data_IF_079848278536
#
_entry.id   IF_079848278536
#
_cell.length_a   1.000
_cell.length_b   1.000
_cell.length_c   1.000
_cell.angle_alpha   90.00
_cell.angle_beta   90.00
_cell.angle_gamma   90.00
#
_symmetry.space_group_name_H-M   'P 1'
#
loop_
_entity.id
_entity.type
_entity.pdbx_description
1 polymer ?
#
# COMPACT_ATOMS: atom_id res chain seq x y z
N UNK A 1 13.89 -19.00 -14.95
CA UNK A 1 15.03 -18.84 -16.11
C UNK A 1 13.98 -17.80 -17.35
N UNK A 2 12.70 -17.42 -17.38
CA UNK A 2 12.03 -16.29 -17.50
C UNK A 2 12.29 -15.06 -17.17
N UNK A 3 13.10 -14.84 -16.10
CA UNK A 3 13.89 -13.39 -16.34
C UNK A 3 14.98 -12.84 -16.87
N UNK A 4 15.59 -13.75 -18.14
CA UNK A 4 16.57 -13.08 -18.97
C UNK A 4 15.68 -13.11 -19.97
N UNK A 5 14.63 -13.13 -20.13
CA UNK A 5 13.78 -12.94 -21.79
C UNK A 5 12.89 -11.83 -21.35
N UNK A 6 12.08 -11.53 -20.32
CA UNK A 6 11.46 -10.63 -19.45
C UNK A 6 12.11 -9.73 -18.11
N UNK A 7 13.26 -9.58 -18.49
CA UNK A 7 13.69 -9.13 -17.59
C UNK A 7 12.83 -7.99 -16.44
N UNK A 8 12.85 -8.30 -15.05
CA UNK A 8 12.14 -7.29 -14.08
C UNK A 8 12.97 -5.85 -14.53
N UNK A 9 11.86 -4.75 -14.61
CA UNK A 9 11.70 -3.84 -14.59
C UNK A 9 10.83 -3.21 -13.69
N UNK A 10 11.26 -1.94 -12.70
CA UNK A 10 10.77 -0.98 -12.01
C UNK A 10 9.44 -0.74 -12.56
N UNK A 11 8.36 -0.86 -11.65
CA UNK A 11 7.31 -0.48 -12.23
C UNK A 11 6.82 1.51 -12.29
N UNK A 12 7.83 2.23 -11.88
CA UNK A 12 7.42 3.33 -11.88
C UNK A 12 8.80 4.41 -13.11
N UNK A 13 10.09 3.92 -13.15
CA UNK A 13 10.90 3.82 -13.80
C UNK A 13 11.02 3.02 -14.88
N UNK A 14 11.07 1.80 -15.29
CA UNK A 14 11.14 0.98 -16.15
C UNK A 14 12.58 0.35 -15.92
N UNK A 15 13.36 0.99 -14.63
CA UNK A 15 14.92 0.42 -14.97
C UNK A 15 15.00 -0.88 -14.51
N UNK A 16 15.82 -1.90 -15.22
CA UNK A 16 16.15 -3.49 -14.64
C UNK A 16 16.44 -3.33 -13.32
N UNK A 17 16.02 -4.80 -13.12
CA UNK A 17 16.50 -5.20 -11.72
C UNK A 17 15.39 -5.42 -10.63
N UNK A 18 15.27 -4.37 -9.96
CA UNK A 18 13.96 -4.73 -8.74
C UNK A 18 12.32 -4.01 -9.21
N UNK A 19 11.61 -4.83 -8.53
CA UNK A 19 9.99 -4.28 -9.01
C UNK A 19 9.45 -3.26 -8.68
N UNK A 20 10.46 -2.35 -7.91
CA UNK A 20 10.58 -0.92 -7.82
C UNK A 20 12.03 -1.07 -6.67
N UNK A 21 12.88 0.17 -7.72
CA UNK A 21 14.04 0.23 -7.32
C UNK A 21 14.22 1.18 -6.01
N UNK A 22 15.04 1.22 -5.29
CA UNK A 22 15.39 1.97 -4.48
C UNK A 22 15.12 3.73 -4.57
N UNK A 23 15.48 4.00 -5.77
CA UNK A 23 15.33 5.76 -6.27
C UNK A 23 13.66 5.64 -6.34
N UNK A 24 13.03 4.94 -6.82
CA UNK A 24 11.70 4.99 -6.51
C UNK A 24 10.97 4.40 -5.18
N UNK A 25 11.44 3.75 -4.76
CA UNK A 25 11.11 3.38 -3.38
C UNK A 25 11.39 4.77 -2.33
N UNK A 26 12.46 5.49 -2.41
CA UNK A 26 12.74 6.45 -1.74
C UNK A 26 11.70 8.15 -1.95
N UNK A 27 10.92 8.23 -2.82
CA UNK A 27 10.42 8.58 -3.28
C UNK A 27 9.05 8.48 -2.57
N UNK A 28 8.74 7.40 -2.08
CA UNK A 28 7.25 6.93 -1.28
C UNK A 28 6.99 7.66 -0.49
N UNK A 29 6.30 8.40 0.89
CA UNK A 29 6.14 8.63 1.53
C UNK A 29 6.10 7.76 2.61
N UNK A 30 6.98 7.47 3.79
CA UNK A 30 6.87 6.50 4.80
C UNK A 30 5.54 7.11 5.49
N UNK A 31 4.50 6.48 6.10
CA UNK A 31 3.51 6.79 7.37
C UNK A 31 4.40 6.30 8.38
N UNK A 32 5.00 7.21 9.15
CA UNK A 32 5.58 6.88 10.53
C UNK A 32 4.45 6.74 11.90
N UNK A 33 4.43 6.22 13.12
CA UNK A 33 4.02 5.53 13.53
C UNK A 33 3.04 6.27 14.65
N UNK A 34 2.95 7.83 14.05
CA UNK A 34 2.20 9.04 14.94
C UNK A 34 0.83 9.23 13.90
N UNK A 35 -0.06 9.16 15.14
CA UNK A 35 -1.72 9.47 13.99
C UNK A 35 -2.64 8.72 14.95
N UNK A 36 -3.87 8.43 14.62
CA UNK A 36 -4.98 7.85 14.37
C UNK A 36 -4.80 6.60 14.78
N UNK A 37 -5.26 5.89 15.70
CA UNK A 37 -4.97 4.30 16.48
C UNK A 37 -6.05 3.76 15.36
N UNK A 38 -7.46 4.44 15.47
CA UNK A 38 -8.56 4.13 14.27
C UNK A 38 -8.38 3.86 13.23
N UNK A 39 -8.54 4.99 12.42
CA UNK A 39 -8.09 5.05 10.39
C UNK A 39 -6.58 5.44 10.42
N UNK A 40 -5.88 5.49 11.18
CA UNK A 40 -4.39 5.51 10.56
C UNK A 40 -3.69 6.98 10.06
N UNK A 41 -5.00 7.68 10.11
CA UNK A 41 -4.32 8.83 9.64
C UNK A 41 -3.03 9.35 10.29
N UNK A 42 -2.25 10.10 9.75
CA UNK A 42 -0.93 10.39 9.81
C UNK A 42 -1.34 11.90 10.93
N UNK A 43 -0.33 12.15 11.95
CA UNK A 43 -0.58 13.11 12.98
C UNK A 43 1.02 13.71 13.78
N UNK A 44 0.82 14.66 14.24
CA UNK A 44 1.71 14.99 15.06
C UNK A 44 2.24 14.11 16.51
N UNK A 45 0.93 13.65 16.87
CA UNK A 45 0.80 13.01 17.95
C UNK A 45 0.14 11.61 17.77
N UNK A 46 0.23 10.61 18.42
CA UNK A 46 -0.81 9.17 18.61
C UNK A 46 -1.93 9.91 19.33
N UNK A 47 -3.13 9.60 19.06
CA UNK A 47 -4.10 9.69 19.33
C UNK A 47 -4.98 8.71 19.21
N UNK A 48 -6.32 8.24 20.01
CA UNK A 48 -7.15 7.24 19.62
C UNK A 48 -8.06 7.21 19.11
N UNK A 49 -8.62 8.26 18.63
CA UNK A 49 -9.36 8.93 18.01
C UNK A 49 -9.39 10.72 17.64
N UNK A 50 -8.54 10.65 16.21
CA UNK A 50 -9.05 11.97 15.30
C UNK A 50 -10.39 12.42 15.07
N UNK A 51 -10.52 13.73 14.63
CA UNK A 51 -11.80 14.81 14.31
C UNK A 51 -12.80 13.57 13.64
N UNK A 52 -12.25 13.09 12.38
CA UNK A 52 -12.97 12.23 11.32
C UNK A 52 -13.50 10.97 12.06
N UNK A 53 -12.71 10.71 12.76
CA UNK A 53 -12.86 9.12 13.48
C UNK A 53 -14.30 9.22 14.41
N UNK A 54 -14.47 10.23 15.36
CA UNK A 54 -15.01 10.78 16.15
C UNK A 54 -16.70 11.38 15.73
N UNK A 55 -16.85 11.74 14.49
CA UNK A 55 -18.03 12.86 13.82
C UNK A 55 -18.82 11.22 12.86
N UNK A 56 -18.08 10.15 12.95
CA UNK A 56 -18.41 9.39 11.80
C UNK A 56 -18.50 7.83 12.39
N UNK A 57 -19.89 6.98 11.86
CA UNK A 57 -19.99 5.74 12.12
C UNK A 57 -18.89 4.89 10.78
N UNK A 58 -17.73 4.42 11.61
CA UNK A 58 -16.68 4.08 11.05
C UNK A 58 -16.93 2.04 11.16
N UNK A 59 -17.27 1.50 9.46
CA UNK A 59 -17.24 0.46 9.84
C UNK A 59 -16.00 -0.84 10.01
N UNK A 60 -14.83 -0.28 10.37
CA UNK A 60 -13.85 -1.23 11.02
C UNK A 60 -13.37 -0.52 12.27
N UNK A 61 -12.97 -1.72 12.76
CA UNK A 61 -12.17 -1.49 14.07
C UNK A 61 -10.82 -0.81 14.11
N UNK A 62 -9.74 -0.93 12.53
CA UNK A 62 -8.70 -0.25 12.36
C UNK A 62 -8.14 -0.07 10.99
N UNK A 63 -7.32 0.66 10.47
CA UNK A 63 -7.10 0.40 9.35
C UNK A 63 -5.54 0.87 9.32
N UNK A 64 -4.61 0.76 8.73
CA UNK A 64 -3.59 0.84 8.84
C UNK A 64 -3.36 0.92 7.03
N UNK A 65 -1.97 2.30 6.60
CA UNK A 65 -1.15 2.11 5.61
C UNK A 65 0.56 2.01 5.72
N UNK A 66 1.02 1.66 4.70
CA UNK A 66 2.75 2.01 5.22
C UNK A 66 3.32 3.05 4.29
N UNK A 67 2.59 3.66 3.37
CA UNK A 67 2.75 4.98 2.49
C UNK A 67 1.19 6.14 2.53
N UNK A 68 2.08 7.47 1.97
CA UNK A 68 0.88 8.42 2.14
C UNK A 68 0.25 8.66 0.99
N UNK A 69 -0.67 8.48 0.15
CA UNK A 69 -1.34 8.09 -1.51
C UNK A 69 -1.24 9.60 -1.44
N UNK A 70 0.54 10.01 -1.43
CA UNK A 70 0.96 11.17 -2.97
C UNK A 70 1.14 11.08 -4.65
N UNK A 71 1.83 11.81 -5.09
CA UNK A 71 1.52 11.77 -6.60
C UNK A 71 2.73 10.44 -6.94
N UNK A 72 3.59 9.95 -6.20
CA UNK A 72 4.55 8.81 -6.46
C UNK A 72 3.92 7.53 -6.39
N UNK A 73 2.92 7.49 -4.92
CA UNK A 73 2.45 6.42 -4.59
C UNK A 73 0.91 6.03 -5.62
N UNK A 74 0.28 7.34 -6.36
CA UNK A 74 -0.56 7.08 -7.15
C UNK A 74 0.27 6.69 -8.39
N UNK A 75 0.76 6.87 -8.82
CA UNK A 75 1.83 6.54 -10.05
C UNK A 75 1.73 4.70 -9.70
N UNK A 76 2.58 4.53 -8.59
CA UNK A 76 2.91 3.03 -8.01
C UNK A 76 1.36 1.98 -8.39
N UNK A 77 0.40 2.78 -8.05
CA UNK A 77 -1.00 1.92 -7.40
C UNK A 77 -1.89 2.30 -8.97
N UNK A 78 -1.38 2.63 -9.75
CA UNK A 78 -2.03 2.72 -11.31
C UNK A 78 -1.46 1.84 -11.97
N UNK A 79 -0.02 1.85 -12.02
CA UNK A 79 1.03 1.11 -12.38
C UNK A 79 0.28 -0.84 -11.94
N UNK A 80 0.22 -0.96 -10.51
CA UNK A 80 -0.37 -2.19 -10.39
C UNK A 80 -1.92 -2.64 -10.50
N UNK A 81 -2.97 -1.68 -10.07
CA UNK A 81 -4.22 -1.77 -11.08
C UNK A 81 -4.59 -1.79 -12.09
N UNK A 82 -3.98 -0.69 -12.60
CA UNK A 82 -4.46 -0.70 -13.97
C UNK A 82 -3.59 -0.97 -15.10
N UNK A 83 -2.73 -1.02 -14.85
CA UNK A 83 -1.18 -1.50 -15.52
C UNK A 83 -1.03 -2.91 -15.35
N UNK A 84 -1.60 -3.51 -14.89
CA UNK A 84 -1.24 -5.42 -14.59
C UNK A 84 0.12 -5.98 -14.12
N UNK A 85 0.68 -4.76 -13.13
CA UNK A 85 1.99 -5.18 -12.54
C UNK A 85 1.66 -5.71 -11.09
N UNK A 86 0.86 -6.97 -11.57
CA UNK A 86 0.71 -8.14 -9.84
C UNK A 86 1.90 -8.28 -9.39
N UNK A 87 2.91 -8.15 -9.94
CA UNK A 87 4.12 -8.42 -9.09
C UNK A 87 4.60 -7.14 -8.19
N UNK A 88 3.60 -6.20 -8.05
CA UNK A 88 4.13 -5.12 -7.06
C UNK A 88 3.30 -5.66 -5.75
N UNK A 89 2.19 -6.70 -6.07
CA UNK A 89 2.17 -7.29 -4.24
C UNK A 89 2.62 -7.54 -3.54
N UNK A 90 3.95 -8.25 -3.95
CA UNK A 90 4.94 -8.96 -2.92
C UNK A 90 5.33 -8.02 -2.05
N UNK A 91 5.99 -6.98 -2.91
CA UNK A 91 6.76 -5.49 -2.68
C UNK A 91 5.84 -4.65 -1.53
N UNK A 92 4.68 -4.53 -2.33
CA UNK A 92 3.74 -3.47 -1.35
C UNK A 92 3.14 -4.19 -0.39
N UNK A 93 3.05 -5.36 -0.06
CA UNK A 93 2.61 -6.78 1.56
C UNK A 93 4.00 -6.56 1.80
N UNK A 94 5.12 -6.96 1.83
CA UNK A 94 5.96 -6.84 2.70
C UNK A 94 6.25 -5.61 3.50
N UNK A 95 6.24 -3.84 2.68
CA UNK A 95 5.82 -2.49 3.66
C UNK A 95 4.73 -2.57 4.79
N UNK A 96 3.80 -3.36 4.17
CA UNK A 96 2.12 -3.25 5.10
C UNK A 96 3.15 -4.24 6.27
N UNK A 97 3.36 -5.18 6.69
CA UNK A 97 4.29 -6.21 6.99
C UNK A 97 5.02 -5.53 8.11
N UNK A 98 5.93 -4.52 7.77
CA UNK A 98 6.69 -4.12 8.10
C UNK A 98 6.37 -2.78 9.46
N UNK A 99 5.01 -2.58 9.09
CA UNK A 99 4.24 -1.38 9.66
C UNK A 99 3.10 -1.75 10.69
N UNK A 100 3.03 -2.85 10.99
CA UNK A 100 1.93 -3.56 11.79
C UNK A 100 2.56 -4.60 12.75
N UNK A 101 2.66 -5.04 13.69
CA UNK A 101 2.52 -6.02 14.47
C UNK A 101 1.83 -7.51 13.58
N UNK A 102 1.81 -8.74 13.99
CA UNK A 102 1.30 -9.81 13.70
C UNK A 102 0.21 -9.85 14.39
N UNK A 103 -1.00 -9.30 13.44
CA UNK A 103 -2.59 -9.32 13.84
C UNK A 103 -3.15 -11.22 14.34
N UNK A 104 -3.77 -10.69 15.50
CA UNK A 104 -4.34 -11.64 16.15
C UNK A 104 -5.83 -12.37 15.37
N UNK A 105 -5.69 -13.31 13.65
CA UNK A 105 -7.05 -12.93 12.81
C UNK A 105 -6.87 -14.52 12.42
N UNK A 106 -7.81 -15.22 12.06
CA UNK A 106 -8.29 -16.48 11.72
C UNK A 106 -8.16 -16.26 10.27
N UNK A 107 -8.37 -15.19 9.37
CA UNK A 107 -8.57 -14.84 8.11
C UNK A 107 -8.28 -13.90 7.70
N UNK A 108 -8.02 -13.70 6.26
CA UNK A 108 -7.57 -13.05 5.44
C UNK A 108 -8.68 -12.98 4.15
N UNK A 109 -9.51 -11.45 3.80
CA UNK A 109 -10.37 -11.39 2.97
C UNK A 109 -10.06 -10.71 2.15
N UNK A 110 -9.49 -10.97 0.83
CA UNK A 110 -9.56 -9.83 0.00
C UNK A 110 -10.96 -8.55 -0.44
N UNK A 111 -10.36 -7.57 -0.59
CA UNK A 111 -11.65 -6.66 -0.66
C UNK A 111 -11.88 -6.84 -2.73
N UNK A 112 -13.16 -7.25 -2.87
CA UNK A 112 -13.41 -7.49 -4.05
C UNK A 112 -13.01 -6.48 -4.90
N UNK A 113 -12.42 -6.47 -6.02
CA UNK A 113 -12.22 -5.40 -6.71
C UNK A 113 -13.59 -5.00 -7.34
N UNK A 114 -13.58 -3.08 -7.47
CA UNK A 114 -14.79 -3.26 -8.71
C UNK A 114 -14.89 -4.17 -10.69
N UNK A 115 -16.46 -4.78 -10.28
CA UNK A 115 -16.78 -5.39 -10.94
C UNK A 115 -16.23 -4.98 -12.87
N UNK A 116 -16.79 -3.35 -12.73
CA UNK A 116 -16.66 -3.23 -14.14
C UNK A 116 -15.00 -2.49 -14.48
N UNK A 117 -14.32 -2.85 -13.52
CA UNK A 117 -12.84 -2.54 -13.75
C UNK A 117 -11.99 -4.23 -13.49
N UNK A 118 -12.27 -4.88 -13.80
CA UNK A 118 -11.83 -6.37 -13.18
C UNK A 118 -11.26 -6.35 -14.81
N UNK A 119 -9.95 -6.87 -15.18
CA UNK A 119 -9.71 -7.17 -16.59
C UNK A 119 -10.28 -8.65 -16.93
N UNK A 120 -10.77 -8.73 -17.78
CA UNK A 120 -11.11 -10.42 -18.12
C UNK A 120 -10.55 -11.24 -18.86
#
# INVERSE_FOLDING_TARGET
>A
MLDLLLPRRCALCAALGEVVCDRCSSRLLPIAGSGCRRCGAPGPWSVDRCVECRGRRIAFAGARAAIAYDVAARSLVTAWKEGGRRDVAAWAARRIAACLPAPDVTAVVPVPGDRDRTLR
#
